data_IF_343934955973
#
_entry.id   IF_343934955973
#
_cell.length_a   1.000
_cell.length_b   1.000
_cell.length_c   1.000
_cell.angle_alpha   90.00
_cell.angle_beta   90.00
_cell.angle_gamma   90.00
#
_symmetry.space_group_name_H-M   'P 1'
#
loop_
_entity.id
_entity.type
_entity.pdbx_description
1 polymer ?
#
# COMPACT_ATOMS: atom_id res chain seq x y z
N UNK A 1 3.17 -10.93 -33.83
CA UNK A 1 2.09 -11.59 -32.74
C UNK A 1 0.63 -12.53 -32.88
N UNK A 2 1.36 -13.78 -32.22
CA UNK A 2 0.08 -14.91 -32.04
C UNK A 2 -0.54 -14.64 -31.66
N UNK A 3 -2.02 -14.19 -32.13
CA UNK A 3 -3.40 -13.54 -31.38
C UNK A 3 -4.60 -14.63 -31.51
N UNK A 4 -4.17 -16.17 -31.89
CA UNK A 4 -4.22 -17.23 -32.41
C UNK A 4 -5.57 -18.02 -30.50
N UNK A 5 -5.04 -17.32 -29.27
CA UNK A 5 -5.69 -17.55 -28.44
C UNK A 5 -5.95 -16.19 -27.81
N UNK A 6 -6.53 -15.11 -28.10
CA UNK A 6 -7.23 -13.84 -27.43
C UNK A 6 -8.75 -14.11 -27.96
N UNK A 7 -9.51 -13.88 -26.83
CA UNK A 7 -10.88 -13.67 -27.03
C UNK A 7 -10.93 -12.57 -28.07
N UNK A 8 -12.10 -12.41 -29.16
CA UNK A 8 -12.45 -11.77 -30.10
C UNK A 8 -13.90 -12.19 -30.35
N UNK A 9 -14.83 -11.54 -30.55
CA UNK A 9 -16.09 -10.79 -31.09
C UNK A 9 -16.70 -10.38 -32.03
N UNK A 10 -17.80 -10.52 -32.86
CA UNK A 10 -18.03 -9.45 -33.39
C UNK A 10 -19.30 -8.61 -32.59
N UNK A 11 -19.04 -7.01 -32.01
CA UNK A 11 -20.06 -6.25 -31.88
C UNK A 11 -21.68 -5.97 -32.52
N UNK A 12 -22.59 -5.29 -31.32
CA UNK A 12 -23.52 -5.08 -32.65
C UNK A 12 -23.53 -3.86 -33.55
N UNK A 13 -22.96 -3.57 -33.48
CA UNK A 13 -22.65 -2.25 -34.94
C UNK A 13 -21.79 -3.19 -36.14
N UNK A 14 -21.64 -3.80 -35.35
CA UNK A 14 -20.31 -4.89 -37.24
C UNK A 14 -18.85 -4.72 -36.81
N UNK A 15 -18.86 -4.09 -35.95
CA UNK A 15 -16.73 -3.56 -35.85
C UNK A 15 -16.81 -5.00 -34.52
N UNK A 16 -15.18 -5.29 -34.73
CA UNK A 16 -14.75 -6.18 -33.99
C UNK A 16 -13.72 -5.72 -33.01
N UNK A 17 -14.07 -6.39 -31.43
CA UNK A 17 -13.75 -6.51 -30.26
C UNK A 17 -13.06 -7.65 -29.91
N UNK A 18 -12.18 -7.32 -29.09
CA UNK A 18 -11.41 -8.83 -28.45
C UNK A 18 -10.85 -8.07 -27.28
N UNK A 19 -10.43 -9.15 -25.92
CA UNK A 19 -9.59 -8.80 -25.29
C UNK A 19 -7.86 -9.84 -25.45
N UNK A 20 -7.26 -8.95 -24.64
CA UNK A 20 -6.10 -8.77 -24.37
C UNK A 20 -5.60 -10.55 -24.07
N UNK A 21 -4.30 -11.33 -23.93
CA UNK A 21 -4.44 -12.89 -23.55
C UNK A 21 -4.61 -12.92 -21.52
N UNK A 22 -3.84 -11.52 -21.58
CA UNK A 22 -4.08 -11.46 -20.28
C UNK A 22 -4.50 -10.57 -19.20
N UNK A 23 -5.58 -9.76 -19.72
CA UNK A 23 -6.16 -8.47 -19.36
C UNK A 23 -5.46 -7.37 -19.25
N UNK A 24 -6.17 -5.96 -19.47
CA UNK A 24 -5.99 -5.34 -18.54
C UNK A 24 -7.24 -4.44 -17.95
N UNK A 25 -6.82 -4.63 -16.14
CA UNK A 25 -7.64 -4.09 -15.07
C UNK A 25 -7.77 -2.75 -15.01
N UNK A 26 -8.65 -2.56 -14.56
CA UNK A 26 -8.70 -1.07 -13.71
C UNK A 26 -9.81 -1.01 -13.17
N UNK A 27 -9.67 -0.42 -11.89
CA UNK A 27 -10.41 -0.32 -10.64
C UNK A 27 -10.53 1.28 -10.15
N UNK A 28 -11.90 1.61 -10.45
CA UNK A 28 -11.39 3.02 -9.97
C UNK A 28 -12.56 3.29 -8.47
N UNK A 29 -12.01 4.02 -8.02
CA UNK A 29 -12.01 4.41 -6.71
C UNK A 29 -13.33 4.96 -6.16
N UNK A 30 -14.31 4.11 -5.29
CA UNK A 30 -15.14 5.03 -4.96
C UNK A 30 -15.52 6.20 -4.03
N UNK A 31 -16.16 7.18 -4.65
CA UNK A 31 -16.40 8.10 -3.25
C UNK A 31 -14.97 9.48 -3.76
N UNK A 32 -14.12 8.99 -4.99
CA UNK A 32 -12.92 9.62 -5.70
C UNK A 32 -11.69 9.26 -5.06
N UNK A 33 -10.71 9.45 -4.86
CA UNK A 33 -9.86 9.70 -4.31
C UNK A 33 -9.14 10.68 -2.98
N UNK A 34 -9.52 10.32 -1.84
CA UNK A 34 -10.21 11.59 -0.79
C UNK A 34 -10.08 10.72 0.38
N UNK A 35 -9.87 11.31 1.32
CA UNK A 35 -10.43 10.79 2.66
C UNK A 35 -11.21 9.95 2.94
N UNK A 36 -12.62 9.81 2.06
CA UNK A 36 -13.33 9.18 2.02
C UNK A 36 -13.72 7.82 1.02
N UNK A 37 -12.45 7.78 0.64
CA UNK A 37 -12.15 6.45 -0.59
C UNK A 37 -12.66 5.15 -0.29
N UNK A 38 -13.19 4.20 -0.82
CA UNK A 38 -13.70 2.95 -0.70
C UNK A 38 -12.82 2.54 -1.90
N UNK A 39 -12.41 1.47 -1.87
CA UNK A 39 -12.43 0.60 -2.90
C UNK A 39 -13.41 0.42 -4.21
N UNK A 40 -13.05 0.23 -5.39
CA UNK A 40 -14.08 0.15 -6.48
C UNK A 40 -13.91 -1.64 -6.41
N UNK A 41 -14.65 -1.92 -8.20
CA UNK A 41 -14.26 -3.43 -8.66
C UNK A 41 -13.47 -3.56 -9.64
N UNK A 42 -12.74 -4.42 -9.78
CA UNK A 42 -11.92 -5.09 -11.20
C UNK A 42 -12.83 -5.00 -12.18
N UNK A 43 -12.19 -4.25 -12.88
CA UNK A 43 -13.34 -4.34 -14.57
C UNK A 43 -12.25 -5.20 -15.43
N UNK A 44 -12.40 -5.77 -16.34
CA UNK A 44 -11.46 -5.87 -17.69
C UNK A 44 -11.44 -5.04 -18.86
N UNK A 45 -10.79 -4.29 -19.23
CA UNK A 45 -11.38 -3.47 -20.50
C UNK A 45 -10.69 -3.98 -21.64
N UNK A 46 -11.35 -4.00 -22.56
CA UNK A 46 -11.23 -4.50 -24.17
C UNK A 46 -10.71 -3.84 -24.61
N UNK A 47 -10.22 -4.32 -26.19
CA UNK A 47 -9.17 -3.56 -27.48
C UNK A 47 -10.04 -2.28 -27.46
N UNK A 48 -11.23 -2.43 -27.44
CA UNK A 48 -11.54 -0.76 -28.24
C UNK A 48 -12.25 0.05 -27.10
N UNK A 49 -11.86 -0.80 -25.59
CA UNK A 49 -12.30 0.18 -24.48
C UNK A 49 -14.03 0.12 -23.86
N UNK A 50 -14.27 -1.15 -24.47
CA UNK A 50 -15.60 -1.84 -23.19
C UNK A 50 -15.31 -2.44 -22.07
N UNK A 51 -16.22 -1.86 -21.19
CA UNK A 51 -15.66 -2.48 -19.84
C UNK A 51 -16.75 -4.28 -19.07
N UNK A 52 -15.81 -4.74 -18.88
CA UNK A 52 -16.72 -5.94 -18.83
C UNK A 52 -15.89 -6.54 -17.24
N UNK A 53 -16.80 -7.04 -16.88
CA UNK A 53 -16.44 -8.03 -15.10
C UNK A 53 -15.29 -9.09 -15.45
N UNK A 54 -14.55 -9.54 -14.55
CA UNK A 54 -13.19 -10.31 -14.78
C UNK A 54 -13.78 -11.82 -15.37
N UNK A 55 -12.84 -12.17 -15.68
CA UNK A 55 -13.00 -13.77 -16.24
C UNK A 55 -13.03 -14.48 -14.72
N UNK A 56 -13.21 -15.71 -15.44
CA UNK A 56 -12.79 -16.51 -13.84
C UNK A 56 -11.21 -16.57 -13.97
N UNK A 57 -10.44 -16.61 -14.62
CA UNK A 57 -8.91 -16.69 -15.19
C UNK A 57 -8.69 -15.53 -15.94
N UNK A 58 -7.55 -14.89 -15.92
CA UNK A 58 -6.75 -14.16 -16.58
C UNK A 58 -6.71 -14.66 -17.72
N UNK A 59 -6.81 -15.54 -18.21
CA UNK A 59 -6.05 -16.50 -19.54
C UNK A 59 -7.47 -17.13 -20.32
N UNK A 60 -8.32 -17.13 -19.48
CA UNK A 60 -9.81 -17.87 -20.13
C UNK A 60 -10.04 -17.31 -20.97
N UNK A 61 -11.07 -17.67 -22.18
CA UNK A 61 -11.07 -17.82 -23.69
C UNK A 61 -12.50 -16.64 -23.50
N UNK A 62 -13.43 -17.15 -22.23
CA UNK A 62 -14.57 -16.56 -21.64
C UNK A 62 -14.20 -15.11 -21.35
N UNK A 63 -14.81 -14.60 -21.54
CA UNK A 63 -15.31 -13.32 -21.55
C UNK A 63 -16.10 -13.44 -20.34
N UNK A 64 -16.16 -12.22 -19.57
CA UNK A 64 -16.78 -11.50 -18.45
C UNK A 64 -18.47 -11.41 -18.83
N UNK A 65 -19.39 -10.63 -18.36
CA UNK A 65 -20.58 -9.81 -18.33
C UNK A 65 -19.96 -8.33 -19.03
N UNK A 66 -20.60 -8.20 -19.99
CA UNK A 66 -20.47 -6.50 -20.15
C UNK A 66 -21.24 -5.60 -19.26
N UNK A 67 -20.61 -4.50 -19.33
CA UNK A 67 -21.44 -3.35 -17.60
C UNK A 67 -20.97 -2.24 -18.81
N UNK A 68 -22.66 -2.18 -19.41
CA UNK A 68 -22.77 -1.19 -20.50
C UNK A 68 -22.93 0.30 -19.56
N UNK A 69 -23.16 0.32 -18.52
CA UNK A 69 -23.39 2.05 -17.66
C UNK A 69 -21.86 1.95 -17.47
N UNK A 70 -20.72 1.48 -17.48
CA UNK A 70 -19.59 1.60 -16.74
C UNK A 70 -18.85 2.45 -18.30
N UNK A 71 -17.85 3.17 -17.85
CA UNK A 71 -16.84 3.93 -19.25
C UNK A 71 -15.47 3.45 -18.77
N UNK A 72 -14.56 3.39 -19.63
CA UNK A 72 -13.07 3.17 -19.64
C UNK A 72 -12.41 4.67 -19.00
N UNK A 73 -13.17 5.67 -19.20
CA UNK A 73 -12.14 6.82 -18.58
C UNK A 73 -11.74 7.11 -17.61
N UNK A 74 -10.64 7.26 -17.25
CA UNK A 74 -9.72 6.90 -15.59
C UNK A 74 -10.30 8.30 -14.78
N UNK A 75 -10.67 7.98 -13.86
CA UNK A 75 -11.26 8.67 -12.94
C UNK A 75 -9.68 9.17 -12.02
N UNK A 76 -9.67 10.27 -10.63
CA UNK A 76 -8.53 10.44 -9.64
C UNK A 76 -8.33 9.09 -9.03
N UNK A 77 -7.61 8.73 -9.08
CA UNK A 77 -7.28 7.44 -8.01
C UNK A 77 -7.69 6.10 -8.97
N UNK A 78 -7.44 5.91 -10.18
CA UNK A 78 -7.46 4.66 -11.06
C UNK A 78 -6.74 4.11 -10.98
N UNK A 79 -7.08 2.25 -10.75
CA UNK A 79 -5.88 1.48 -10.54
C UNK A 79 -5.84 1.07 -12.00
N UNK A 80 -4.67 1.02 -13.00
CA UNK A 80 -4.50 0.27 -14.25
C UNK A 80 -3.53 -1.11 -13.37
N UNK A 81 -4.44 -2.02 -13.69
CA UNK A 81 -3.02 -3.34 -13.57
C UNK A 81 -2.54 -3.89 -14.97
N UNK A 82 -1.18 -3.96 -15.58
CA UNK A 82 -1.55 -4.48 -16.84
C UNK A 82 -0.30 -6.03 -16.58
N UNK A 83 -1.00 -6.87 -15.64
CA UNK A 83 -0.52 -7.97 -15.25
C UNK A 83 0.98 -8.64 -15.13
N UNK A 84 1.38 -7.63 -14.52
CA UNK A 84 3.14 -7.47 -13.49
C UNK A 84 3.32 -6.37 -12.93
N UNK A 85 2.32 -5.16 -13.49
CA UNK A 85 2.81 -3.95 -12.62
C UNK A 85 1.23 -2.82 -12.77
N UNK A 86 1.31 -2.33 -11.29
CA UNK A 86 -0.18 -1.78 -11.28
C UNK A 86 0.14 -0.24 -11.38
N UNK A 87 -0.41 0.53 -11.98
CA UNK A 87 -0.53 1.93 -12.02
C UNK A 87 -1.15 2.58 -11.13
N UNK A 88 -0.78 3.60 -10.82
CA UNK A 88 -1.77 4.48 -9.48
C UNK A 88 -2.02 5.73 -10.91
N UNK A 89 -3.40 6.24 -11.71
CA UNK A 89 -3.57 7.28 -12.20
C UNK A 89 -3.87 8.65 -11.50
N UNK A 90 -3.32 9.57 -11.83
CA UNK A 90 -3.84 10.57 -11.02
C UNK A 90 -3.94 11.91 -11.52
N UNK A 91 -5.09 12.44 -11.86
CA UNK A 91 -5.10 14.21 -12.22
C UNK A 91 -4.64 14.77 -12.10
N UNK A 92 -3.98 15.67 -13.04
CA UNK A 92 -3.59 17.07 -12.42
C UNK A 92 -4.18 17.47 -11.08
N UNK A 93 -5.10 17.78 -11.29
CA UNK A 93 -6.16 18.66 -10.32
C UNK A 93 -6.00 17.72 -8.33
N UNK A 94 -6.48 16.59 -8.48
CA UNK A 94 -6.17 15.31 -7.51
C UNK A 94 -3.87 15.57 -7.05
N UNK A 95 -3.28 15.57 -8.08
CA UNK A 95 -2.01 15.73 -7.61
C UNK A 95 -1.76 17.05 -6.68
N UNK A 96 -2.31 18.48 -7.43
CA UNK A 96 -2.14 19.54 -6.62
C UNK A 96 -2.49 19.47 -5.42
N UNK A 97 -3.65 18.85 -5.21
CA UNK A 97 -4.12 18.24 -3.77
C UNK A 97 -3.33 17.42 -2.88
N UNK A 98 -2.42 16.80 -3.28
CA UNK A 98 -1.58 15.45 -2.56
C UNK A 98 -0.86 16.45 -1.50
N UNK A 99 -0.58 15.81 -0.78
CA UNK A 99 0.89 16.55 0.15
C UNK A 99 2.12 16.21 -0.71
N UNK A 100 2.48 17.57 -0.48
CA UNK A 100 3.86 17.94 -1.75
C UNK A 100 4.96 16.76 0.12
N UNK A 101 6.20 16.91 -1.32
CA UNK A 101 7.67 15.91 -0.69
C UNK A 101 8.39 16.92 0.76
N UNK A 102 7.36 18.27 0.26
CA UNK A 102 7.86 19.21 1.47
C UNK A 102 7.01 18.85 2.64
N UNK A 103 6.11 19.04 2.55
CA UNK A 103 4.73 18.95 3.47
C UNK A 103 5.06 17.26 4.07
N UNK A 104 5.10 16.33 3.68
CA UNK A 104 5.85 14.93 4.49
C UNK A 104 7.00 15.10 5.22
N UNK A 105 8.74 15.75 4.34
CA UNK A 105 9.42 16.16 5.56
C UNK A 105 8.93 17.45 6.85
N UNK A 106 7.92 17.77 6.87
CA UNK A 106 7.43 18.70 7.65
C UNK A 106 7.07 17.74 8.67
N UNK A 107 6.10 17.28 8.13
CA UNK A 107 5.41 16.11 9.66
C UNK A 107 6.67 14.97 9.66
N UNK A 108 7.64 14.64 9.13
CA UNK A 108 8.78 13.81 10.05
C UNK A 108 9.74 14.80 10.81
N UNK A 109 9.98 16.19 10.66
CA UNK A 109 10.69 17.12 12.02
C UNK A 109 9.09 17.31 12.62
N UNK A 110 8.34 17.58 12.51
CA UNK A 110 7.11 17.32 13.19
C UNK A 110 7.30 16.28 14.76
N UNK A 111 7.12 14.63 14.43
CA UNK A 111 6.83 13.78 14.85
C UNK A 111 8.63 13.93 15.82
N UNK A 112 9.59 13.92 14.60
CA UNK A 112 10.92 14.38 15.55
C UNK A 112 11.01 15.41 17.04
N UNK A 113 10.63 16.56 16.42
CA UNK A 113 10.64 17.33 17.81
C UNK A 113 9.45 16.91 18.41
N UNK A 114 8.37 16.31 18.44
CA UNK A 114 8.39 15.71 19.80
C UNK A 114 9.01 14.50 20.36
N UNK A 115 10.01 14.20 20.06
CA UNK A 115 11.41 13.59 21.04
C UNK A 115 11.16 12.16 21.41
N UNK A 116 9.92 11.46 20.47
CA UNK A 116 9.75 9.98 20.86
C UNK A 116 10.55 8.99 21.91
N UNK A 117 10.57 8.87 22.90
CA UNK A 117 11.24 7.92 23.73
C UNK A 117 11.29 6.65 23.25
N UNK A 118 12.47 5.63 23.59
CA UNK A 118 12.48 4.63 23.58
C UNK A 118 11.98 3.79 24.89
N UNK A 119 11.24 2.90 25.11
CA UNK A 119 10.71 2.75 26.49
C UNK A 119 11.57 1.88 27.59
N UNK A 120 12.43 1.13 26.85
CA UNK A 120 14.21 0.68 27.36
C UNK A 120 14.97 0.88 26.90
N UNK A 121 15.49 1.51 25.94
CA UNK A 121 16.79 2.10 25.51
C UNK A 121 16.64 3.38 26.36
N UNK A 122 15.68 4.18 26.71
CA UNK A 122 15.80 5.35 27.12
C UNK A 122 16.70 6.42 26.15
N UNK A 123 16.45 5.82 24.83
CA UNK A 123 17.10 6.74 24.14
C UNK A 123 16.21 7.65 23.49
N UNK A 124 16.36 9.03 22.82
CA UNK A 124 15.30 10.25 22.04
C UNK A 124 15.35 8.81 21.01
N UNK A 125 14.42 8.93 19.71
CA UNK A 125 14.16 8.01 18.60
C UNK A 125 13.55 9.40 17.27
N UNK A 126 14.37 8.83 16.44
CA UNK A 126 14.12 9.68 14.96
C UNK A 126 14.09 8.61 13.67
N UNK A 127 12.56 9.37 13.28
CA UNK A 127 12.80 9.22 11.54
C UNK A 127 13.66 9.50 10.91
N UNK A 128 14.44 9.06 9.71
CA UNK A 128 15.50 8.76 9.20
C UNK A 128 14.83 9.76 7.88
N UNK A 129 15.53 11.26 7.57
CA UNK A 129 15.25 11.38 6.02
C UNK A 129 14.62 10.74 5.26
N UNK A 130 13.91 11.19 4.09
CA UNK A 130 12.74 10.28 3.35
C UNK A 130 13.62 9.84 2.00
N UNK A 131 15.16 10.30 1.81
CA UNK A 131 16.10 9.70 1.09
C UNK A 131 16.92 8.35 1.62
N UNK A 132 16.03 7.61 1.16
CA UNK A 132 16.59 6.24 1.71
C UNK A 132 18.16 5.95 1.70
N UNK A 133 18.76 5.78 3.18
CA UNK A 133 20.62 5.29 3.25
C UNK A 133 20.12 4.12 3.42
N UNK A 134 20.61 3.18 2.82
CA UNK A 134 20.94 1.68 3.18
C UNK A 134 21.31 1.15 4.19
N UNK A 135 21.94 2.45 4.69
CA UNK A 135 22.04 2.27 6.24
C UNK A 135 20.83 2.28 7.45
N UNK A 136 20.46 1.79 8.22
CA UNK A 136 19.62 1.74 9.28
C UNK A 136 20.53 2.84 10.28
N UNK A 137 19.86 3.86 10.77
CA UNK A 137 20.13 4.75 11.73
C UNK A 137 20.03 4.37 13.61
N UNK A 138 20.75 4.02 13.84
CA UNK A 138 20.77 3.51 15.44
C UNK A 138 19.64 4.29 16.39
N UNK A 139 18.83 5.47 15.99
CA UNK A 139 17.77 6.42 16.31
C UNK A 139 16.80 5.77 15.80
N UNK A 140 16.61 4.81 14.82
CA UNK A 140 15.72 5.08 13.82
C UNK A 140 14.54 3.74 14.74
N UNK A 141 13.07 4.22 14.80
CA UNK A 141 11.65 3.75 15.64
C UNK A 141 11.90 2.01 14.47
N UNK A 142 11.35 1.56 15.61
CA UNK A 142 11.23 0.47 15.51
C UNK A 142 9.68 -0.02 16.18
N UNK A 143 9.17 -1.24 16.10
CA UNK A 143 7.47 -1.29 16.28
C UNK A 143 7.67 -2.48 16.14
N UNK A 144 6.74 -3.28 17.20
CA UNK A 144 5.65 -4.22 17.96
C UNK A 144 4.47 -4.14 16.74
N UNK A 145 4.90 -4.62 15.33
CA UNK A 145 3.62 -4.31 14.55
C UNK A 145 2.34 -5.40 14.89
N UNK A 146 2.10 -6.08 15.56
CA UNK A 146 1.01 -6.91 16.40
C UNK A 146 0.24 -6.04 17.42
N UNK A 147 1.18 -4.79 18.37
CA UNK A 147 0.45 -4.53 19.22
C UNK A 147 0.92 -2.61 19.34
N UNK A 148 1.89 -1.97 18.71
CA UNK A 148 1.98 -0.38 17.70
C UNK A 148 2.68 -0.22 18.61
N UNK A 149 3.25 -0.54 19.34
CA UNK A 149 4.80 -0.11 20.71
C UNK A 149 5.64 0.32 19.75
N UNK A 150 5.74 1.41 19.83
CA UNK A 150 7.50 1.98 19.15
C UNK A 150 8.86 1.98 20.39
N UNK A 151 9.56 1.23 19.69
CA UNK A 151 10.85 1.22 20.42
C UNK A 151 11.89 1.80 19.69
N UNK A 152 13.59 1.48 20.36
CA UNK A 152 14.41 1.75 19.29
C UNK A 152 15.04 0.45 19.09
N UNK A 153 15.62 -0.20 17.97
CA UNK A 153 16.54 -1.36 18.14
C UNK A 153 16.80 -1.83 19.14
N UNK A 154 16.22 -3.47 19.71
CA UNK A 154 17.58 -3.91 20.32
C UNK A 154 17.47 -5.38 20.23
N UNK A 155 18.83 -5.55 20.57
CA UNK A 155 19.06 -6.92 20.71
C UNK A 155 18.61 -8.80 21.32
N UNK A 156 17.37 -7.84 22.37
CA UNK A 156 16.97 -8.67 23.10
C UNK A 156 16.03 -9.72 22.78
N UNK A 157 16.22 -10.63 22.27
CA UNK A 157 15.84 -12.08 21.96
C UNK A 157 16.14 -12.60 20.84
N UNK A 158 17.21 -12.35 19.79
CA UNK A 158 17.57 -12.75 19.03
C UNK A 158 19.38 -12.56 18.79
N UNK A 159 19.88 -13.12 18.50
CA UNK A 159 21.36 -13.07 17.80
C UNK A 159 22.12 -12.18 17.08
N UNK A 160 22.68 -10.79 18.01
CA UNK A 160 23.40 -10.14 17.54
C UNK A 160 23.92 -9.52 15.87
N UNK A 161 23.08 -10.34 15.14
CA UNK A 161 23.40 -9.41 13.64
C UNK A 161 22.19 -9.14 13.29
N UNK A 162 22.43 -8.11 12.47
CA UNK A 162 21.09 -7.54 11.51
C UNK A 162 20.59 -8.04 10.92
N UNK A 163 21.30 -8.77 9.67
CA UNK A 163 21.22 -9.20 8.39
C UNK A 163 20.61 -10.63 8.13
N UNK A 164 20.49 -11.33 9.37
CA UNK A 164 20.29 -13.05 9.67
C UNK A 164 18.81 -12.84 10.44
N UNK A 165 18.46 -11.49 10.71
CA UNK A 165 16.97 -11.70 11.47
C UNK A 165 15.64 -11.66 10.44
N UNK A 166 16.49 -11.52 9.37
CA UNK A 166 14.99 -10.89 8.68
C UNK A 166 14.21 -12.43 8.18
N UNK A 167 14.24 -13.49 8.41
CA UNK A 167 13.50 -14.64 8.33
C UNK A 167 12.42 -14.75 9.07
N UNK A 168 11.40 -14.19 9.48
CA UNK A 168 11.01 -14.10 10.60
C UNK A 168 11.34 -14.50 12.32
N UNK A 169 11.34 -13.55 13.53
CA UNK A 169 11.55 -13.79 14.56
C UNK A 169 10.84 -12.86 15.05
N UNK A 170 9.30 -13.53 15.42
CA UNK A 170 8.52 -12.78 16.16
C UNK A 170 8.90 -12.66 17.67
N UNK A 171 8.95 -11.25 17.74
CA UNK A 171 9.26 -10.98 19.24
C UNK A 171 8.42 -10.26 20.21
N UNK A 172 8.50 -10.83 21.51
CA UNK A 172 7.67 -10.11 22.81
C UNK A 172 7.93 -8.65 22.88
N UNK A 173 6.87 -7.91 22.84
CA UNK A 173 6.51 -6.53 23.47
C UNK A 173 7.28 -6.57 24.71
N UNK A 174 7.74 -5.78 25.57
CA UNK A 174 8.87 -5.43 26.49
C UNK A 174 7.27 -4.96 27.45
N UNK A 175 6.66 -4.06 26.62
CA UNK A 175 5.55 -3.37 26.95
C UNK A 175 4.66 -4.04 27.64
N UNK A 176 3.69 -5.06 26.81
CA UNK A 176 2.70 -5.46 26.74
C UNK A 176 2.49 -7.26 26.34
N UNK A 177 3.62 -7.64 26.21
CA UNK A 177 3.78 -9.35 26.16
C UNK A 177 3.45 -9.89 24.80
N UNK A 178 2.61 -8.79 23.70
CA UNK A 178 2.79 -9.25 22.85
C UNK A 178 3.37 -9.67 21.61
N UNK A 179 3.60 -11.23 21.15
CA UNK A 179 4.14 -11.40 20.52
C UNK A 179 4.14 -11.44 18.79
N UNK A 180 5.17 -10.31 18.35
CA UNK A 180 4.40 -10.52 16.71
C UNK A 180 6.07 -9.72 15.91
N UNK A 181 5.88 -9.77 14.99
CA UNK A 181 6.87 -8.63 13.75
C UNK A 181 7.46 -7.95 14.46
N UNK A 182 8.73 -7.53 14.56
CA UNK A 182 9.48 -6.08 14.54
C UNK A 182 10.37 -5.55 13.76
N UNK A 183 10.48 -4.96 13.82
CA UNK A 183 10.32 -3.97 12.25
C UNK A 183 10.96 -2.67 12.22
N UNK A 184 11.63 -1.99 11.56
CA UNK A 184 12.08 -0.69 11.71
C UNK A 184 11.01 -0.18 10.97
N UNK A 185 10.37 1.06 11.41
CA UNK A 185 10.05 2.10 10.73
C UNK A 185 10.19 2.82 9.65
N UNK A 186 9.45 3.48 8.52
CA UNK A 186 9.60 4.48 7.56
C UNK A 186 8.64 4.87 7.15
N UNK A 187 8.82 6.46 7.19
CA UNK A 187 7.63 7.19 6.68
C UNK A 187 7.57 6.88 4.99
N UNK A 188 6.35 6.61 4.21
CA UNK A 188 5.79 6.31 3.15
C UNK A 188 6.14 7.72 2.35
N UNK A 189 7.11 7.55 1.26
CA UNK A 189 7.71 8.54 0.31
C UNK A 189 6.74 8.83 -0.73
N UNK A 190 6.09 8.02 -1.09
CA UNK A 190 5.53 8.54 -2.84
C UNK A 190 4.27 9.44 -1.98
N UNK A 191 4.49 10.49 -2.38
CA UNK A 191 2.97 11.84 -2.27
C UNK A 191 1.87 11.54 -3.00
N UNK A 192 1.71 10.62 -4.14
CA UNK A 192 1.05 10.54 -5.04
C UNK A 192 -0.30 9.17 -4.19
N UNK A 193 0.15 8.54 -3.16
CA UNK A 193 -0.19 7.69 -2.91
C UNK A 193 -1.20 7.65 -1.27
N UNK A 194 -0.74 9.42 -0.95
CA UNK A 194 -1.75 10.10 0.35
C UNK A 194 -3.11 10.41 -0.26
N UNK A 195 -4.21 10.17 0.25
CA UNK A 195 -5.64 10.25 0.62
C UNK A 195 -5.68 11.72 1.41
N UNK A 196 -4.63 12.19 2.19
CA UNK A 196 -4.98 13.50 3.01
C UNK A 196 -3.06 13.83 3.38
N UNK A 197 -3.49 14.60 4.31
CA UNK A 197 -2.07 15.45 4.80
C UNK A 197 -1.70 15.44 5.98
N UNK A 198 -2.95 14.60 6.73
CA UNK A 198 -2.68 13.99 7.95
C UNK A 198 -1.23 13.76 8.75
N UNK A 199 -1.23 13.83 10.16
CA UNK A 199 -0.15 13.36 10.48
C UNK A 199 0.23 11.71 10.76
N UNK A 200 1.71 11.08 10.18
CA UNK A 200 1.55 9.63 10.03
C UNK A 200 1.71 8.41 11.25
N UNK A 201 0.20 8.32 12.00
CA UNK A 201 0.32 7.29 13.06
C UNK A 201 -0.10 5.88 12.92
N UNK A 202 0.27 5.59 11.48
CA UNK A 202 -0.33 4.34 11.29
C UNK A 202 0.77 3.81 9.97
N UNK A 203 1.40 2.26 10.82
CA UNK A 203 2.23 1.51 9.99
C UNK A 203 1.12 0.40 9.36
N UNK A 204 1.99 -0.27 8.00
CA UNK A 204 1.60 -0.88 7.26
C UNK A 204 1.94 -2.60 8.10
N UNK A 205 1.62 -3.96 7.93
CA UNK A 205 1.96 -4.79 8.36
C UNK A 205 2.14 -5.56 7.70
N UNK A 206 3.07 -6.80 7.33
CA UNK A 206 4.45 -6.36 8.10
C UNK A 206 5.70 -5.40 7.67
N UNK A 207 5.05 -4.93 6.87
CA UNK A 207 6.71 -3.74 6.20
C UNK A 207 7.49 -2.58 6.72
N UNK A 208 6.35 -2.10 8.08
CA UNK A 208 6.80 -1.16 8.47
C UNK A 208 6.71 0.09 8.05
N UNK A 209 5.63 0.31 6.79
CA UNK A 209 6.19 1.56 6.21
C UNK A 209 4.81 2.62 6.39
N UNK A 210 4.86 3.75 6.83
CA UNK A 210 4.11 4.57 8.10
C UNK A 210 3.61 5.67 7.23
N UNK A 211 2.32 6.06 7.52
CA UNK A 211 1.48 7.24 6.20
C UNK A 211 0.26 7.42 7.61
N UNK A 212 -0.68 8.09 7.22
CA UNK A 212 -2.13 8.34 7.95
C UNK A 212 -2.57 7.22 8.04
N UNK A 213 -3.81 7.70 9.24
CA UNK A 213 -4.90 6.65 9.35
C UNK A 213 -5.73 6.23 8.25
N UNK A 214 -5.93 7.21 7.49
CA UNK A 214 -6.89 6.87 6.19
C UNK A 214 -6.61 6.62 4.82
N UNK A 215 -5.16 7.03 4.59
CA UNK A 215 -4.21 6.47 3.75
C UNK A 215 -4.11 4.81 4.06
N UNK A 216 -3.94 4.35 4.72
CA UNK A 216 -3.55 2.93 5.35
C UNK A 216 -4.42 2.27 5.06
N UNK A 217 -5.62 3.29 5.98
CA UNK A 217 -7.18 2.10 6.23
C UNK A 217 -7.47 2.02 4.92
N UNK A 218 -7.22 3.05 3.71
CA UNK A 218 -7.89 2.61 2.00
C UNK A 218 -6.97 1.44 1.62
N UNK A 219 -5.70 1.79 1.65
CA UNK A 219 -4.88 0.77 1.30
C UNK A 219 -4.99 -0.84 1.12
N UNK A 220 -4.89 -0.91 2.97
CA UNK A 220 -5.43 -2.44 3.25
C UNK A 220 -6.43 -2.80 2.90
N UNK A 221 -7.55 -1.83 2.47
CA UNK A 221 -8.56 -2.87 1.14
C UNK A 221 -8.73 -3.23 0.00
N UNK A 222 -7.69 -2.52 -0.24
CA UNK A 222 -7.36 -2.40 -1.57
C UNK A 222 -7.16 -4.40 -2.23
N UNK A 223 -7.47 -5.16 -3.21
CA UNK A 223 -7.10 -6.75 -3.45
C UNK A 223 -6.48 -5.92 -4.65
N UNK A 224 -5.10 -6.01 -4.29
CA UNK A 224 -4.12 -5.33 -5.72
C UNK A 224 -4.40 -7.21 -6.63
N UNK A 225 -4.31 -7.37 -8.08
CA UNK A 225 -4.68 -8.65 -8.64
C UNK A 225 -3.01 -9.17 -8.54
N UNK A 226 -3.18 -10.60 -8.20
CA UNK A 226 -2.03 -11.23 -8.12
C UNK A 226 -2.34 -12.51 -8.40
N UNK A 227 -0.89 -12.93 -9.60
CA UNK A 227 -1.15 -14.18 -10.38
C UNK A 227 -2.74 -14.50 -11.73
N UNK A 228 -2.94 -15.45 -11.54
CA UNK A 228 -3.67 -15.73 -13.09
C UNK A 228 -5.36 -15.78 -12.06
N UNK A 229 -5.64 -15.58 -10.78
CA UNK A 229 -6.89 -15.28 -10.21
C UNK A 229 -7.10 -14.69 -8.69
N UNK A 230 -5.69 -14.76 -7.96
CA UNK A 230 -6.22 -14.31 -6.40
C UNK A 230 -5.80 -12.46 -6.74
N UNK A 231 -6.35 -12.09 -5.41
CA UNK A 231 -6.15 -11.05 -4.78
C UNK A 231 -5.67 -10.59 -3.32
N UNK A 232 -4.64 -9.83 -3.38
CA UNK A 232 -3.97 -9.71 -1.85
C UNK A 232 -3.83 -7.92 -2.18
N UNK A 233 -4.19 -7.75 -0.79
CA UNK A 233 -3.69 -6.03 -0.39
C UNK A 233 -2.33 -6.04 0.09
N UNK A 234 -1.51 -5.13 -0.70
CA UNK A 234 -0.35 -5.11 -0.51
C UNK A 234 0.32 -3.16 -0.30
N UNK A 235 1.46 -3.10 0.31
CA UNK A 235 1.72 -1.66 1.04
C UNK A 235 1.84 -0.91 -0.46
N UNK A 236 1.70 0.26 -0.58
CA UNK A 236 1.80 0.85 -1.94
C UNK A 236 3.18 1.19 -2.01
N UNK A 237 3.77 1.34 -1.24
CA UNK A 237 5.44 1.99 -1.15
C UNK A 237 6.12 0.72 -1.13
N UNK A 238 5.82 -0.48 -1.15
CA UNK A 238 6.93 -1.33 -1.56
C UNK A 238 6.08 -2.98 -2.15
N UNK A 239 4.91 -2.86 -2.33
CA UNK A 239 4.31 -3.94 -2.81
C UNK A 239 4.66 -5.45 -2.09
N UNK A 240 4.77 -5.35 -0.87
CA UNK A 240 5.32 -6.45 0.02
C UNK A 240 3.31 -6.81 0.66
N UNK A 241 3.43 -7.74 0.60
CA UNK A 241 1.58 -8.33 0.93
C UNK A 241 1.78 -7.86 2.36
N UNK A 242 0.34 -7.57 2.78
CA UNK A 242 -0.42 -6.96 3.93
C UNK A 242 -0.71 -8.22 4.74
N UNK A 243 -0.35 -8.46 6.00
CA UNK A 243 -0.77 -9.37 6.48
C UNK A 243 -1.62 -8.75 8.18
N UNK A 244 -2.65 -9.87 8.15
CA UNK A 244 -3.96 -9.71 9.52
C UNK A 244 -4.94 -9.27 8.38
N UNK A 245 -6.07 -8.99 9.87
CA UNK A 245 -7.58 -8.48 9.33
C UNK A 245 -7.29 -6.82 8.98
N UNK A 246 -6.65 -6.16 9.42
CA UNK A 246 -6.50 -4.67 9.20
C UNK A 246 -5.63 -3.95 8.42
N UNK A 247 -4.66 -5.49 7.90
CA UNK A 247 -3.69 -4.93 7.13
C UNK A 247 -2.43 -3.96 7.69
N UNK A 248 -2.86 -3.21 8.66
CA UNK A 248 -2.23 -1.84 9.04
C UNK A 248 -2.57 -1.73 10.93
N UNK A 249 -1.63 -0.76 11.77
CA UNK A 249 -1.68 -0.60 13.02
C UNK A 249 -1.27 0.49 13.20
N UNK A 250 -2.31 1.56 14.44
CA UNK A 250 -2.28 2.58 15.26
C UNK A 250 -0.25 2.56 15.88
N UNK A 251 0.13 3.34 15.70
CA UNK A 251 1.54 3.69 16.28
C UNK A 251 1.21 4.25 17.76
N UNK A 252 2.22 3.31 18.71
CA UNK A 252 2.09 4.03 20.21
C UNK A 252 3.48 4.32 20.62
N UNK A 253 3.55 5.54 20.49
CA UNK A 253 5.06 6.21 20.78
C UNK A 253 4.76 6.58 22.41
N UNK A 254 5.96 6.38 23.14
CA UNK A 254 5.89 7.08 24.31
C UNK A 254 6.93 8.61 24.24
N UNK A 255 5.68 9.66 25.14
CA UNK A 255 6.51 10.89 25.38
C UNK A 255 7.63 10.59 26.65
N UNK A 256 8.59 11.79 26.29
CA UNK A 256 9.47 12.46 27.17
C UNK A 256 8.69 12.10 28.56
N UNK A 257 9.36 11.78 29.38
CA UNK A 257 8.78 12.07 31.02
C UNK A 257 8.99 13.37 31.48
N UNK A 258 8.24 13.90 31.67
CA UNK A 258 8.21 15.65 32.57
C UNK A 258 9.22 15.45 33.70
#
# INVERSE_FOLDING_TARGET
FSQEKAAKWRMQDGHMDGLTTNGVLVMHPRQGFTQGSKPGLWREISVCGNVFTLRETRSSQQRGKMMEPECNELVDGSLVDLCGATLLWRTAEGLAHTPTVKHLEALRQELNAGRPQCPVGLNTLAFPSMRRKDVLDEKQPWAYLRCGHVHGYHGWGGRRNPEVEAECQERECPMCRTRGPYKPLWLGCEAAFYLDAEPPTHTFIPCGHVCSAKTAAYWSQIPLPHGTHTFHSACPFCIEALSGEAGCIRLIFQSPLD
#
